data_IF_628495125863
#
_entry.id   IF_628495125863
#
_cell.length_a   1.000
_cell.length_b   1.000
_cell.length_c   1.000
_cell.angle_alpha   90.00
_cell.angle_beta   90.00
_cell.angle_gamma   90.00
#
_symmetry.space_group_name_H-M   'P 1'
#
loop_
_entity.id
_entity.type
_entity.pdbx_description
1 polymer ?
#
# COMPACT_ATOMS: atom_id res chain seq x y z
N UNK A 1 -4.97 -13.55 -11.53
CA UNK A 1 -3.73 -13.79 -11.26
C UNK A 1 -2.20 -13.76 -11.17
N UNK A 2 -1.98 -12.85 -10.00
CA UNK A 2 -0.47 -11.93 -10.23
C UNK A 2 0.48 -12.96 -9.12
N UNK A 3 0.94 -13.78 -10.09
CA UNK A 3 1.94 -14.95 -9.58
C UNK A 3 3.54 -13.94 -9.30
N UNK A 4 3.64 -12.44 -9.47
CA UNK A 4 4.93 -12.17 -9.29
C UNK A 4 4.84 -11.80 -8.09
N UNK A 5 3.94 -11.12 -7.16
CA UNK A 5 3.56 -10.50 -5.70
C UNK A 5 3.89 -11.83 -4.65
N UNK A 6 4.51 -11.69 -3.40
CA UNK A 6 4.26 -12.60 -2.37
C UNK A 6 2.61 -12.32 -1.71
N UNK A 7 1.68 -13.11 -1.46
CA UNK A 7 0.40 -13.63 -1.33
C UNK A 7 0.44 -13.71 0.26
N UNK A 8 0.03 -13.13 1.60
CA UNK A 8 -0.14 -13.34 2.78
C UNK A 8 -1.03 -14.31 2.93
N UNK A 9 -1.81 -15.15 3.67
CA UNK A 9 -2.97 -16.09 3.56
C UNK A 9 -3.36 -16.78 5.02
N UNK A 10 -2.78 -15.30 6.21
CA UNK A 10 -2.82 -15.29 7.18
C UNK A 10 -2.55 -14.01 8.44
N UNK A 11 -3.81 -13.59 9.33
CA UNK A 11 -2.98 -12.38 10.33
C UNK A 11 -2.02 -12.42 10.86
N UNK A 12 -1.21 -13.37 11.29
CA UNK A 12 0.04 -13.90 11.90
C UNK A 12 0.85 -13.29 10.62
N UNK A 13 1.13 -14.05 9.89
CA UNK A 13 1.78 -13.58 7.94
C UNK A 13 1.66 -12.16 7.81
N UNK A 14 0.69 -11.55 8.19
CA UNK A 14 1.16 -9.98 8.12
C UNK A 14 1.63 -9.44 9.33
N UNK A 15 1.49 -9.83 10.04
CA UNK A 15 2.12 -9.14 11.21
C UNK A 15 3.31 -9.26 11.19
N UNK A 16 4.06 -10.57 11.22
CA UNK A 16 5.32 -11.12 11.13
C UNK A 16 5.70 -10.11 9.54
N UNK A 17 5.14 -10.17 8.63
CA UNK A 17 5.79 -9.18 7.28
C UNK A 17 5.99 -7.76 7.91
N UNK A 18 5.53 -7.32 8.71
CA UNK A 18 5.35 -5.65 8.94
C UNK A 18 6.09 -6.07 10.51
N UNK A 19 6.31 -6.22 11.16
CA UNK A 19 7.72 -7.03 12.20
C UNK A 19 9.22 -7.00 11.99
N UNK A 20 9.15 -8.28 10.91
CA UNK A 20 10.38 -8.39 10.53
C UNK A 20 11.00 -7.21 9.20
N UNK A 21 10.55 -6.22 9.06
CA UNK A 21 11.26 -5.45 8.27
C UNK A 21 11.71 -4.22 8.80
N UNK A 22 12.65 -3.71 9.09
CA UNK A 22 13.74 -3.07 10.03
C UNK A 22 13.55 -1.10 9.36
N UNK A 23 14.33 -1.69 8.01
CA UNK A 23 14.96 -1.00 7.18
C UNK A 23 14.02 -0.48 6.31
N UNK A 24 13.42 -1.64 5.49
CA UNK A 24 12.62 -1.27 4.13
C UNK A 24 10.92 -0.89 4.83
N UNK A 25 10.33 -0.34 3.45
CA UNK A 25 9.02 0.05 3.89
C UNK A 25 8.15 -1.16 3.55
N UNK A 26 7.37 -1.55 4.22
CA UNK A 26 6.12 -2.76 3.89
C UNK A 26 5.14 -1.82 3.13
N UNK A 27 4.59 -2.61 2.25
CA UNK A 27 3.41 -2.11 1.17
C UNK A 27 2.26 -3.43 0.95
N UNK A 28 1.62 -3.40 1.63
CA UNK A 28 -0.01 -4.26 1.95
C UNK A 28 -0.68 -3.70 0.79
N UNK A 29 -0.85 -4.68 0.19
CA UNK A 29 -2.22 -4.04 -0.71
C UNK A 29 -3.33 -5.72 -0.11
N UNK A 30 -4.45 -4.71 0.33
CA UNK A 30 -5.58 -4.81 0.35
C UNK A 30 -6.87 -5.13 -0.53
N UNK A 31 -7.38 -6.52 -0.86
CA UNK A 31 -8.36 -6.48 -2.22
C UNK A 31 -8.39 -8.07 -2.60
N UNK A 32 -9.50 -8.56 -3.45
CA UNK A 32 -9.79 -9.43 -3.98
C UNK A 32 -8.98 -9.37 -5.19
N UNK A 33 -8.02 -10.03 -5.63
CA UNK A 33 -7.20 -10.84 -6.85
C UNK A 33 -8.05 -10.62 -7.86
N UNK A 34 -9.45 -10.90 -7.75
CA UNK A 34 -10.43 -10.75 -9.45
C UNK A 34 -11.12 -9.64 -9.50
N UNK A 35 -10.68 -8.39 -8.34
CA UNK A 35 -11.65 -7.10 -8.86
C UNK A 35 -10.70 -6.41 -9.61
N UNK A 36 -11.33 -5.77 -10.94
CA UNK A 36 -10.92 -4.99 -11.89
C UNK A 36 -9.94 -3.85 -11.25
N UNK A 37 -10.05 -3.18 -9.86
CA UNK A 37 -9.49 -2.32 -9.39
C UNK A 37 -8.33 -3.17 -8.66
N UNK A 38 -7.98 -4.04 -8.29
CA UNK A 38 -7.20 -5.11 -7.77
C UNK A 38 -6.22 -4.97 -8.98
N UNK A 39 -6.73 -5.85 -9.81
CA UNK A 39 -5.85 -5.90 -10.94
C UNK A 39 -5.01 -4.91 -11.68
N UNK A 40 -5.82 -3.94 -11.81
CA UNK A 40 -5.43 -2.85 -12.37
C UNK A 40 -3.64 -2.27 -11.21
N UNK A 41 -4.20 -2.64 -9.65
CA UNK A 41 -3.28 -2.06 -8.88
C UNK A 41 -2.12 -3.11 -8.92
N UNK A 42 -2.18 -4.10 -9.38
CA UNK A 42 -1.29 -5.46 -9.09
C UNK A 42 -0.37 -5.28 -10.23
N UNK A 43 -0.98 -4.76 -11.17
CA UNK A 43 -0.37 -4.91 -12.76
C UNK A 43 0.86 -3.70 -12.29
N UNK A 44 0.84 -2.42 -11.32
CA UNK A 44 1.23 -1.00 -11.13
C UNK A 44 2.68 -1.66 -10.20
N UNK A 45 1.92 -2.23 -9.05
CA UNK A 45 2.92 -2.97 -8.10
C UNK A 45 3.91 -3.74 -8.67
N UNK A 46 3.47 -4.80 -9.42
CA UNK A 46 4.11 -5.84 -9.84
C UNK A 46 5.47 -5.29 -10.37
N UNK A 47 5.40 -3.92 -11.78
CA UNK A 47 5.98 -3.54 -12.49
C UNK A 47 6.99 -2.98 -11.71
N UNK A 48 6.53 -2.16 -10.27
CA UNK A 48 7.77 -1.30 -8.98
C UNK A 48 8.16 -2.08 -8.05
N UNK A 49 7.80 -3.33 -8.45
CA UNK A 49 8.58 -4.26 -7.33
C UNK A 49 10.08 -4.45 -7.09
N UNK A 50 10.75 -4.48 -8.26
CA UNK A 50 11.70 -4.64 -8.69
C UNK A 50 12.93 -3.23 -8.23
N UNK A 51 12.43 -2.36 -8.83
CA UNK A 51 12.97 -1.03 -8.95
C UNK A 51 13.10 -0.37 -7.65
N UNK A 52 11.97 -0.78 -6.76
CA UNK A 52 11.52 -0.62 -5.42
C UNK A 52 12.35 -1.55 -4.09
N UNK A 53 12.85 -2.38 -4.45
CA UNK A 53 13.05 -3.90 -3.83
C UNK A 53 14.31 -3.23 -2.56
N UNK A 54 15.10 -2.28 -2.73
CA UNK A 54 15.88 -1.62 -2.11
C UNK A 54 15.44 -0.98 -0.56
N UNK A 55 14.36 -0.40 -0.86
CA UNK A 55 14.07 0.09 -0.03
C UNK A 55 12.23 0.31 0.25
N UNK A 56 11.69 -1.12 0.14
CA UNK A 56 10.50 -1.21 -0.20
C UNK A 56 10.10 -2.93 -0.41
N UNK A 57 8.89 -3.36 0.30
CA UNK A 57 8.61 -5.22 -0.33
C UNK A 57 6.89 -4.49 -0.16
N UNK A 58 6.69 -5.49 -1.09
CA UNK A 58 5.13 -5.26 -1.55
C UNK A 58 4.60 -6.62 -0.98
N UNK A 59 3.67 -6.94 -0.24
CA UNK A 59 2.74 -7.73 -0.04
C UNK A 59 0.98 -7.76 -0.75
N UNK A 60 0.60 -8.85 -0.80
CA UNK A 60 -1.03 -8.68 -1.07
C UNK A 60 -1.87 -9.81 -0.57
N UNK A 61 -2.86 -9.15 0.24
CA UNK A 61 -3.67 -10.00 0.90
C UNK A 61 -5.18 -10.12 0.56
N UNK A 62 -5.79 -10.82 0.09
CA UNK A 62 -7.23 -11.47 0.19
C UNK A 62 -8.01 -11.20 1.61
N UNK A 63 -8.73 -9.94 1.60
CA UNK A 63 -9.62 -9.69 2.36
C UNK A 63 -10.78 -10.32 3.02
N UNK A 64 -10.85 -11.83 2.36
CA UNK A 64 -11.68 -12.44 2.51
C UNK A 64 -11.51 -13.84 3.25
N UNK A 65 -9.72 -14.03 2.94
CA UNK A 65 -8.79 -14.83 3.78
C UNK A 65 -8.62 -14.60 5.35
N UNK A 66 -8.40 -13.45 5.22
CA UNK A 66 -7.92 -12.67 6.37
C UNK A 66 -8.90 -11.44 6.10
N UNK A 67 -10.04 -11.69 7.04
CA UNK A 67 -10.74 -10.24 7.62
C UNK A 67 -10.62 -9.87 9.08
N UNK A 68 -9.70 -10.21 9.55
CA UNK A 68 -8.84 -9.88 10.82
C UNK A 68 -8.71 -8.65 10.74
N UNK A 69 -8.38 -7.41 9.87
CA UNK A 69 -8.14 -6.51 9.49
C UNK A 69 -9.02 -5.60 9.22
N UNK A 70 -10.07 -6.43 8.74
CA UNK A 70 -11.48 -5.52 8.05
C UNK A 70 -12.00 -4.37 8.92
N UNK A 71 -11.97 -4.66 10.01
CA UNK A 71 -12.93 -3.58 10.44
C UNK A 71 -11.53 -2.48 11.36
N UNK A 72 -11.06 -2.92 11.58
CA UNK A 72 -9.41 -2.46 12.01
C UNK A 72 -9.18 -1.45 10.93
N UNK A 73 -9.21 -1.52 10.15
CA UNK A 73 -8.39 -0.52 8.99
C UNK A 73 -9.59 -0.26 8.01
N UNK A 74 -11.08 -0.71 8.77
CA UNK A 74 -11.61 0.09 7.44
C UNK A 74 -12.06 -0.56 6.01
N UNK A 75 -11.40 -1.47 6.07
CA UNK A 75 -10.99 -1.75 4.42
C UNK A 75 -12.99 -2.32 3.77
N UNK A 76 -12.89 -1.39 2.96
CA UNK A 76 -14.97 -1.34 2.51
C UNK A 76 -14.47 -0.71 0.74
N UNK A 77 -13.48 -0.47 0.84
CA UNK A 77 -12.95 -0.68 -0.47
C UNK A 77 -12.79 -1.26 -1.55
N UNK A 78 -12.71 -1.54 -2.56
CA UNK A 78 -12.58 -2.75 -3.69
C UNK A 78 -10.52 -3.34 -3.14
N UNK A 79 -10.19 -2.34 -3.74
CA UNK A 79 -8.60 -1.78 -3.66
C UNK A 79 -8.09 -1.45 -2.51
N UNK A 80 -7.39 -1.53 -1.35
CA UNK A 80 -6.33 -0.33 -0.80
C UNK A 80 -5.08 -0.77 -0.63
N UNK A 81 -4.36 0.16 -0.48
CA UNK A 81 -3.05 -0.12 0.22
C UNK A 81 -2.56 0.51 0.68
N UNK A 82 -1.72 0.24 1.90
CA UNK A 82 -1.25 0.57 2.96
C UNK A 82 0.57 0.36 2.97
N UNK A 83 0.94 1.40 3.82
CA UNK A 83 2.58 1.87 4.42
C UNK A 83 2.69 1.60 5.96
N UNK A 84 3.89 0.74 5.78
CA UNK A 84 4.09 0.44 7.18
C UNK A 84 5.68 0.62 7.27
N UNK A 85 6.31 0.73 8.55
CA UNK A 85 7.78 1.21 8.87
C UNK A 85 8.05 1.12 10.20
N UNK A 86 8.69 -0.21 10.37
CA UNK A 86 8.91 -0.25 12.05
C UNK A 86 8.05 -0.86 12.94
N UNK A 87 7.03 -1.21 11.90
CA UNK A 87 5.62 -1.57 13.27
C UNK A 87 4.95 -0.46 13.24
N UNK A 88 4.75 0.65 12.26
CA UNK A 88 4.02 1.88 12.46
C UNK A 88 3.45 2.01 10.95
N UNK A 89 2.11 1.98 11.33
CA UNK A 89 1.71 2.70 10.22
C UNK A 89 1.64 4.22 9.91
N UNK A 90 1.99 4.17 8.38
CA UNK A 90 2.45 5.06 7.81
C UNK A 90 0.88 5.80 7.14
N UNK A 91 0.69 7.33 7.37
CA UNK A 91 0.26 8.36 6.78
C UNK A 91 0.28 9.10 5.57
N UNK A 92 -0.48 9.27 4.61
CA UNK A 92 0.20 10.16 3.56
C UNK A 92 -1.12 10.78 3.50
N UNK A 93 -1.05 12.44 3.08
CA UNK A 93 -1.96 13.26 3.11
C UNK A 93 -1.60 13.13 0.92
N UNK A 94 -2.43 12.59 0.49
CA UNK A 94 -2.77 12.77 -0.96
C UNK A 94 -3.64 13.60 -1.54
N UNK A 95 -4.06 14.47 -0.78
CA UNK A 95 -5.73 15.74 -0.80
C UNK A 95 -6.79 14.91 -1.06
N UNK A 96 -7.15 13.78 -0.90
CA UNK A 96 -8.70 13.30 -0.79
C UNK A 96 -9.07 12.94 0.05
N UNK A 97 -8.63 13.47 1.32
CA UNK A 97 -9.11 13.97 2.65
C UNK A 97 -9.26 12.15 3.37
N UNK A 98 -8.58 11.64 2.79
CA UNK A 98 -8.14 10.11 3.36
C UNK A 98 -6.50 10.01 3.51
N UNK A 99 -6.21 9.89 4.87
CA UNK A 99 -4.85 9.58 4.98
C UNK A 99 -4.15 8.48 5.17
N UNK A 100 -5.15 8.06 5.29
CA UNK A 100 -4.90 6.22 5.92
C UNK A 100 -4.41 5.04 4.99
N UNK A 101 -4.95 5.67 3.51
CA UNK A 101 -4.72 4.48 2.47
C UNK A 101 -4.86 5.34 1.26
N UNK A 102 -4.63 4.51 0.05
CA UNK A 102 -4.56 4.50 -0.89
C UNK A 102 -6.01 4.02 -1.74
N UNK A 103 -7.15 4.32 -1.73
CA UNK A 103 -8.43 3.33 -2.04
C UNK A 103 -8.30 3.17 -3.40
N UNK A 104 -7.44 3.34 -4.71
CA UNK A 104 -7.79 3.34 -5.63
C UNK A 104 -6.45 2.71 -6.43
N UNK A 105 -7.13 2.14 -7.75
CA UNK A 105 -5.92 2.10 -8.48
C UNK A 105 -5.42 3.02 -9.29
N UNK A 106 -3.99 3.43 -8.68
CA UNK A 106 -2.55 3.98 -9.69
C UNK A 106 -2.68 3.29 -11.09
N UNK A 107 -2.96 4.82 -11.92
CA UNK A 107 -1.87 4.47 -13.48
C UNK A 107 -0.86 4.50 -13.72
N UNK A 108 -0.04 5.43 -13.48
CA UNK A 108 1.10 5.56 -13.23
C UNK A 108 2.01 5.19 -12.16
N UNK A 109 3.04 4.56 -12.89
CA UNK A 109 4.60 3.79 -12.20
C UNK A 109 5.02 4.76 -11.51
N UNK A 110 5.56 5.52 -12.56
CA UNK A 110 6.42 7.05 -11.61
C UNK A 110 5.97 7.28 -10.59
N UNK A 111 4.43 7.69 -10.74
CA UNK A 111 3.81 8.39 -9.51
C UNK A 111 4.03 7.38 -8.22
N UNK A 112 3.72 6.32 -8.44
CA UNK A 112 3.70 5.51 -7.37
C UNK A 112 5.05 4.81 -6.85
N UNK A 113 6.12 5.53 -7.62
CA UNK A 113 7.58 5.33 -7.27
C UNK A 113 8.26 6.46 -6.13
N UNK A 114 7.26 7.35 -6.98
CA UNK A 114 7.48 8.85 -6.27
C UNK A 114 7.26 9.08 -4.95
N UNK A 115 5.75 8.40 -4.59
CA UNK A 115 4.99 8.25 -3.73
C UNK A 115 5.92 7.27 -2.42
N UNK A 116 6.08 6.01 -2.46
CA UNK A 116 7.25 5.33 -2.04
C UNK A 116 8.11 6.10 -1.14
N UNK A 117 8.80 6.64 -2.25
CA UNK A 117 10.09 7.43 -1.98
C UNK A 117 9.80 8.05 -0.97
N UNK A 118 8.84 9.93 -1.43
CA UNK A 118 8.29 10.09 -0.52
C UNK A 118 7.92 9.88 1.11
N UNK A 119 6.98 8.17 1.25
CA UNK A 119 6.59 7.86 2.52
C UNK A 119 8.32 7.56 3.16
N UNK A 120 8.89 6.84 2.49
CA UNK A 120 9.84 6.09 3.21
C UNK A 120 11.16 7.62 3.72
N UNK A 121 11.75 8.34 2.91
CA UNK A 121 11.93 9.63 3.37
C UNK A 121 11.69 10.18 4.56
N UNK A 122 10.27 10.09 4.52
CA UNK A 122 9.48 11.24 6.03
C UNK A 122 9.88 10.17 6.86
N UNK A 123 9.51 8.49 6.82
CA UNK A 123 9.59 7.38 7.44
C UNK A 123 10.55 7.53 7.92
N UNK A 124 11.87 7.37 7.75
CA UNK A 124 13.23 7.50 7.96
C UNK A 124 13.43 8.97 9.13
N UNK A 125 12.77 9.62 8.79
CA UNK A 125 12.85 11.51 9.79
C UNK A 125 11.85 10.42 10.72
N UNK A 126 11.30 9.66 10.72
CA UNK A 126 10.44 9.77 12.14
C UNK A 126 9.16 10.49 12.03
N UNK A 127 8.54 10.90 10.93
CA UNK A 127 7.49 11.77 10.82
C UNK A 127 6.27 10.20 10.47
N UNK A 128 5.09 10.43 11.61
CA UNK A 128 4.06 9.28 10.68
C UNK A 128 2.89 9.67 9.97
N UNK A 129 3.21 10.66 9.01
CA UNK A 129 2.36 11.62 8.32
C UNK A 129 3.19 12.43 6.77
N UNK A 130 3.11 12.38 6.04
CA UNK A 130 3.91 12.62 4.87
C UNK A 130 3.18 13.16 3.99
N UNK A 131 3.57 14.11 3.19
CA UNK A 131 2.59 15.08 2.34
C UNK A 131 3.06 14.19 0.84
N UNK A 132 2.14 14.10 -0.10
CA UNK A 132 2.89 13.41 -1.51
C UNK A 132 3.06 14.16 -1.65
N UNK A 133 4.06 14.03 -3.20
CA UNK A 133 4.49 14.62 -4.25
C UNK A 133 3.49 15.71 -5.54
N UNK A 134 2.02 14.84 -5.26
CA UNK A 134 1.04 15.42 -6.48
C UNK A 134 -0.03 15.54 -5.63
N UNK A 135 -1.23 16.12 -5.46
CA UNK A 135 -2.22 16.54 -5.43
C UNK A 135 -3.15 15.41 -5.92
N UNK A 136 -3.85 14.85 -5.15
CA UNK A 136 -5.73 13.73 -6.00
C UNK A 136 -6.61 14.38 -5.78
N UNK A 137 -6.31 15.40 -5.01
CA UNK A 137 -7.92 16.17 -4.94
C UNK A 137 -9.27 16.68 -5.60
N UNK A 138 -8.58 16.39 -6.72
CA UNK A 138 -9.28 16.16 -8.45
C UNK A 138 -9.68 15.17 -8.57
N UNK A 139 -9.72 14.06 -7.93
CA UNK A 139 -10.14 12.58 -8.58
C UNK A 139 -11.70 12.34 -7.97
N UNK A 140 -11.72 12.88 -7.25
CA UNK A 140 -13.37 12.59 -6.71
C UNK A 140 -14.24 14.67 -7.32
N UNK A 141 -13.44 15.12 -8.12
CA UNK A 141 -14.50 16.04 -8.58
C UNK A 141 -15.06 15.45 -10.09
N UNK A 142 -16.20 15.80 -9.28
CA UNK A 142 -17.61 15.17 -10.59
C UNK A 142 -17.97 16.15 -11.09
#
# INVERSE_FOLDING_TARGET
MSYLLPHLHSGWAVDQAILAEEERLVIIRFGHDWDETCMQMDEVLAAVAETIKNFAVIYLVDITEVPDFNTMYELYDPSTVMFFFRNKHMMIDLGTGNNNKINWALKDKQEFIDIVETVYRGARKGRGLVIAPKDYSTKYRY
#
